data_IF_023924292403
#
_entry.id   IF_023924292403
#
_cell.length_a   1.000
_cell.length_b   1.000
_cell.length_c   1.000
_cell.angle_alpha   90.00
_cell.angle_beta   90.00
_cell.angle_gamma   90.00
#
_symmetry.space_group_name_H-M   'P 1'
#
loop_
_entity.id
_entity.type
_entity.pdbx_description
1 polymer ?
#
# COMPACT_ATOMS: atom_id res chain seq x y z
N UNK A 1 -8.74 -13.98 -5.76
CA UNK A 1 -8.67 -12.83 -4.99
C UNK A 1 -7.75 -11.86 -5.44
N UNK A 2 -7.64 -10.69 -6.47
CA UNK A 2 -6.93 -10.27 -6.85
C UNK A 2 -5.44 -9.39 -5.82
N UNK A 3 -4.28 -9.97 -6.07
CA UNK A 3 -3.26 -9.07 -5.35
C UNK A 3 -2.90 -7.83 -6.23
N UNK A 4 -3.80 -7.27 -6.74
CA UNK A 4 -3.81 -5.71 -6.96
C UNK A 4 -5.17 -4.96 -6.83
N UNK A 5 -5.15 -4.06 -6.70
CA UNK A 5 -6.96 -3.53 -6.93
C UNK A 5 -6.27 -2.03 -7.89
N UNK A 6 -6.83 -1.20 -8.58
CA UNK A 6 -6.65 -0.08 -8.91
C UNK A 6 -7.37 0.85 -8.19
N UNK A 7 -6.77 1.96 -7.60
CA UNK A 7 -8.03 2.85 -6.12
C UNK A 7 -7.56 4.11 -6.76
N UNK A 8 -8.56 5.18 -7.24
CA UNK A 8 -7.74 6.54 -7.64
C UNK A 8 -6.79 6.43 -8.82
N UNK A 9 -7.07 5.70 -9.70
CA UNK A 9 -6.07 5.43 -10.68
C UNK A 9 -4.21 5.06 -10.65
N UNK A 10 -4.25 4.77 -9.25
CA UNK A 10 -3.23 4.35 -8.92
C UNK A 10 -3.32 2.63 -8.45
N UNK A 11 -2.18 2.16 -8.96
CA UNK A 11 -1.87 0.33 -8.34
C UNK A 11 -1.85 0.32 -6.81
N UNK A 12 -2.43 -0.34 -5.69
CA UNK A 12 -1.89 -0.57 -5.35
C UNK A 12 -2.33 -2.32 -5.14
N UNK A 13 -0.62 -2.83 -4.43
CA UNK A 13 -0.59 -4.37 -4.20
C UNK A 13 -0.97 -4.51 -2.52
N UNK A 14 -1.79 -5.95 -2.70
CA UNK A 14 -2.25 -6.48 -1.59
C UNK A 14 -0.97 -7.18 -0.81
N UNK A 15 -0.80 -6.69 0.83
CA UNK A 15 0.24 -7.00 1.83
C UNK A 15 -0.04 -8.74 1.89
N UNK A 16 -0.83 -9.38 1.29
CA UNK A 16 -0.58 -11.11 1.28
C UNK A 16 -1.93 -11.34 2.70
N UNK A 17 -2.17 -10.74 3.66
CA UNK A 17 -2.65 -11.07 4.45
C UNK A 17 -4.41 -10.61 4.54
N UNK A 18 -4.77 -11.25 5.58
CA UNK A 18 -6.63 -11.61 5.59
C UNK A 18 -6.83 -10.83 7.35
N UNK A 19 -7.63 -9.92 7.65
CA UNK A 19 -8.01 -9.35 8.48
C UNK A 19 -9.46 -9.41 8.94
N UNK A 20 -9.43 -9.94 10.20
CA UNK A 20 -10.31 -10.48 10.56
C UNK A 20 -11.20 -9.25 11.39
N UNK A 21 -10.59 -8.16 11.89
CA UNK A 21 -11.10 -7.12 12.51
C UNK A 21 -9.99 -5.85 11.41
N UNK A 22 -11.43 -5.04 11.75
CA UNK A 22 -11.17 -3.45 11.15
C UNK A 22 -9.87 -3.55 12.01
N UNK A 23 -9.80 -3.12 13.10
CA UNK A 23 -8.86 -2.39 14.07
C UNK A 23 -7.27 -3.03 14.17
N UNK A 24 -7.63 -4.17 13.72
CA UNK A 24 -5.89 -5.18 12.84
C UNK A 24 -5.73 -4.46 11.64
N UNK A 25 -6.27 -4.46 10.63
CA UNK A 25 -6.56 -3.80 9.53
C UNK A 25 -5.50 -2.58 9.87
N UNK A 26 -6.78 -1.49 10.33
CA UNK A 26 -6.05 -0.03 11.00
C UNK A 26 -4.55 -0.02 11.17
N UNK A 27 -4.00 -0.59 12.41
CA UNK A 27 -3.06 -0.90 13.02
C UNK A 27 -2.01 -0.73 11.88
N UNK A 28 -2.19 -2.30 10.88
CA UNK A 28 -1.14 -2.23 9.98
C UNK A 28 -1.20 -1.19 8.15
N UNK A 29 -1.91 -0.67 8.43
CA UNK A 29 -1.99 0.30 7.64
C UNK A 29 -1.29 1.90 7.97
N UNK A 30 -1.73 1.84 9.37
CA UNK A 30 -0.58 2.85 9.97
C UNK A 30 0.64 2.63 10.21
N UNK A 31 1.41 1.60 10.32
CA UNK A 31 2.74 1.09 10.32
C UNK A 31 3.43 1.00 8.93
N UNK A 32 2.35 1.02 8.14
CA UNK A 32 2.71 1.19 6.69
C UNK A 32 2.78 2.14 5.98
N UNK A 33 1.89 3.47 6.36
CA UNK A 33 2.15 4.79 6.11
C UNK A 33 3.58 5.48 7.04
N UNK A 34 3.99 5.07 8.29
CA UNK A 34 5.22 5.48 8.58
C UNK A 34 6.07 4.88 7.86
N UNK A 35 6.13 4.31 7.12
CA UNK A 35 7.07 3.95 5.91
C UNK A 35 6.86 4.34 4.71
N UNK A 36 6.26 5.49 4.52
CA UNK A 36 6.43 6.07 3.28
C UNK A 36 5.58 5.17 2.62
N UNK A 37 4.55 4.24 2.71
CA UNK A 37 3.39 3.59 1.76
C UNK A 37 2.26 4.61 2.35
N UNK A 38 1.46 4.81 1.06
CA UNK A 38 0.33 5.02 0.75
C UNK A 38 -0.88 3.86 0.87
N UNK A 39 -1.84 4.26 1.73
CA UNK A 39 -2.22 2.45 1.72
C UNK A 39 -4.14 2.56 1.89
N UNK A 40 -4.21 1.34 1.41
CA UNK A 40 -6.14 1.48 1.45
C UNK A 40 -6.50 0.45 2.03
N UNK A 41 -7.68 0.34 2.93
CA UNK A 41 -8.37 -0.51 3.40
C UNK A 41 -9.44 -0.93 2.70
N UNK A 42 -9.50 -2.17 1.97
CA UNK A 42 -10.86 -3.03 1.45
C UNK A 42 -11.49 -4.24 2.32
N UNK A 43 -12.62 -3.75 2.29
CA UNK A 43 -13.49 -4.67 3.06
C UNK A 43 -14.29 -5.71 1.79
N UNK A 44 -14.21 -6.97 2.24
CA UNK A 44 -15.07 -8.06 1.33
C UNK A 44 -15.44 -9.12 2.07
N UNK A 45 -16.67 -9.54 2.07
CA UNK A 45 -17.04 -10.63 3.24
C UNK A 45 -17.22 -10.49 4.29
N UNK A 46 -16.97 -9.71 4.78
CA UNK A 46 -16.56 -9.28 6.67
C UNK A 46 -15.15 -9.36 6.91
N UNK A 47 -14.16 -9.88 6.05
CA UNK A 47 -12.86 -9.46 5.98
C UNK A 47 -11.91 -8.30 5.61
N UNK A 48 -10.92 -7.97 6.30
CA UNK A 48 -10.39 -6.80 6.00
C UNK A 48 -8.96 -6.78 5.11
N UNK A 49 -8.57 -5.84 3.95
CA UNK A 49 -7.32 -6.42 3.24
C UNK A 49 -6.72 -5.07 3.06
N UNK A 50 -5.12 -4.96 3.37
CA UNK A 50 -4.71 -4.10 3.36
C UNK A 50 -3.72 -3.86 2.21
N UNK A 51 -3.89 -3.23 1.25
CA UNK A 51 -3.59 -2.53 -0.31
C UNK A 51 -2.49 -1.30 0.59
N UNK A 52 -1.19 -1.97 -0.38
CA UNK A 52 -0.27 -0.49 -0.34
C UNK A 52 0.49 -0.05 -1.31
N UNK A 53 0.93 0.79 -1.36
CA UNK A 53 1.46 1.70 -2.80
C UNK A 53 3.00 2.49 -2.02
N UNK A 54 3.89 1.92 -2.86
CA UNK A 54 5.21 2.64 -2.09
C UNK A 54 4.93 4.27 -2.76
N UNK A 55 5.40 5.36 -2.06
CA UNK A 55 5.68 6.79 -2.22
C UNK A 55 7.16 6.73 -2.01
N UNK A 56 7.29 7.28 -3.29
CA UNK A 56 8.47 7.71 -3.52
C UNK A 56 9.06 9.08 -3.31
N UNK A 57 9.94 9.46 -2.38
CA UNK A 57 9.35 10.95 -1.88
C UNK A 57 10.82 11.89 -2.18
N UNK A 58 12.15 10.85 -2.74
CA UNK A 58 13.08 11.60 -3.40
C UNK A 58 13.52 10.38 -4.54
N UNK A 59 13.37 11.78 -5.86
CA UNK A 59 13.97 10.84 -6.85
C UNK A 59 15.50 11.03 -6.72
N UNK A 60 16.45 10.43 -6.29
CA UNK A 60 18.25 10.19 -6.22
C UNK A 60 17.92 10.50 -7.73
N UNK A 61 18.42 11.56 -8.40
CA UNK A 61 19.35 11.13 -10.24
C UNK A 61 21.04 11.10 -10.04
N UNK A 62 21.18 9.20 -9.92
CA UNK A 62 22.96 9.31 -10.25
C UNK A 62 22.86 9.16 -11.44
N UNK A 63 23.02 10.42 -11.93
CA UNK A 63 23.62 10.08 -13.67
C UNK A 63 23.75 11.44 -14.79
N UNK A 64 25.27 11.98 -14.01
CA UNK A 64 25.09 13.14 -14.85
C UNK A 64 25.60 12.39 -16.21
N UNK A 65 25.26 12.76 -16.98
CA UNK A 65 25.51 12.36 -18.65
C UNK A 65 27.53 12.52 -18.76
N UNK A 66 28.17 11.71 -19.56
CA UNK A 66 29.39 12.14 -19.62
C UNK A 66 29.42 13.28 -20.80
N UNK A 67 30.52 14.18 -20.03
CA UNK A 67 30.98 15.14 -21.30
C UNK A 67 31.50 15.06 -22.25
#
# INVERSE_FOLDING_TARGET
MDIAKIIDDKKFMWDGKIYEGEKEAQEVKTSYEKDNFETRIVSEEGKYFVFTRRVVTEVVVEGQPPV
#
